data_IF_839000050112
#
_entry.id   IF_839000050112
#
_cell.length_a   1.000
_cell.length_b   1.000
_cell.length_c   1.000
_cell.angle_alpha   90.00
_cell.angle_beta   90.00
_cell.angle_gamma   90.00
#
_symmetry.space_group_name_H-M   'P 1'
#
loop_
_entity.id
_entity.type
_entity.pdbx_description
1 polymer ?
#
# COMPACT_ATOMS: atom_id res chain seq x y z
N UNK A 1 26.46 -18.22 -1.96
CA UNK A 1 25.77 -17.65 -1.39
C UNK A 1 24.20 -17.31 -1.30
N UNK A 2 23.28 -17.25 -0.49
CA UNK A 2 21.47 -17.87 -0.33
C UNK A 2 20.98 -16.68 -0.39
N UNK A 3 19.72 -16.74 -0.83
CA UNK A 3 18.45 -15.94 -0.45
C UNK A 3 18.18 -15.69 1.50
N UNK A 4 18.47 -15.13 1.66
CA UNK A 4 17.62 -14.81 3.01
C UNK A 4 17.01 -14.05 3.35
N UNK A 5 16.02 -13.63 4.71
CA UNK A 5 14.97 -12.82 5.41
C UNK A 5 15.69 -11.83 5.02
N UNK A 6 16.81 -10.94 5.21
CA UNK A 6 16.99 -9.65 5.26
C UNK A 6 16.85 -9.04 3.67
N UNK A 7 17.32 -10.03 2.75
CA UNK A 7 16.71 -9.81 1.54
C UNK A 7 15.30 -9.54 1.59
N UNK A 8 14.21 -9.55 1.82
CA UNK A 8 13.02 -9.15 1.90
C UNK A 8 13.22 -7.88 2.05
N UNK A 9 13.80 -7.23 3.44
CA UNK A 9 13.87 -5.47 3.51
C UNK A 9 14.41 -5.34 1.59
N UNK A 10 14.73 -5.52 1.05
CA UNK A 10 15.16 -4.95 0.14
C UNK A 10 14.62 -5.05 -1.29
N UNK A 11 13.06 -5.35 -1.16
CA UNK A 11 12.45 -5.83 -2.11
C UNK A 11 11.56 -4.36 -2.56
N UNK A 12 11.52 -4.23 -3.77
CA UNK A 12 11.07 -3.12 -4.33
C UNK A 12 9.87 -2.00 -3.37
N UNK A 13 8.37 -3.36 -3.24
CA UNK A 13 7.42 -3.17 -2.52
C UNK A 13 7.34 -2.57 -0.65
N UNK A 14 8.61 -3.37 -0.11
CA UNK A 14 8.85 -3.14 0.82
C UNK A 14 9.78 -1.39 0.86
N UNK A 15 10.41 -1.32 0.25
CA UNK A 15 11.32 -0.16 0.32
C UNK A 15 10.03 1.19 0.21
N UNK A 16 9.74 0.94 -1.17
CA UNK A 16 8.38 2.11 -1.20
C UNK A 16 7.16 2.50 -0.30
N UNK A 17 6.69 1.47 0.29
CA UNK A 17 6.38 2.10 1.36
C UNK A 17 6.94 2.01 2.72
N UNK A 18 8.17 1.65 3.08
CA UNK A 18 9.11 2.15 3.70
C UNK A 18 9.28 3.78 3.76
N UNK A 19 9.46 4.66 2.59
CA UNK A 19 10.11 5.58 1.75
C UNK A 19 8.85 6.40 2.22
N UNK A 20 7.75 6.21 1.63
CA UNK A 20 6.77 6.73 2.24
C UNK A 20 5.82 6.54 3.86
N UNK A 21 6.15 5.97 4.53
CA UNK A 21 6.09 5.65 5.89
C UNK A 21 7.16 6.75 6.83
N UNK A 22 8.61 7.34 6.29
CA UNK A 22 9.18 7.44 6.91
C UNK A 22 9.89 9.09 6.62
N UNK A 23 10.31 9.30 5.29
CA UNK A 23 10.55 10.45 4.38
C UNK A 23 9.78 11.54 4.60
N UNK A 24 8.48 11.52 4.79
CA UNK A 24 8.14 13.08 4.16
C UNK A 24 7.00 13.69 5.60
N UNK A 25 6.99 12.62 6.82
CA UNK A 25 6.47 13.00 8.48
C UNK A 25 6.68 14.16 8.52
N UNK A 26 8.15 14.92 8.18
CA UNK A 26 8.49 15.70 8.98
C UNK A 26 7.92 17.12 8.25
N UNK A 27 8.11 17.13 6.76
CA UNK A 27 6.96 18.07 5.81
C UNK A 27 5.11 18.03 6.42
N UNK A 28 4.85 17.29 7.26
CA UNK A 28 3.26 16.91 8.00
C UNK A 28 2.98 18.29 7.85
N UNK A 29 1.38 18.66 7.60
CA UNK A 29 0.95 19.89 8.08
C UNK A 29 0.08 19.25 10.06
N UNK A 30 0.66 20.07 10.92
CA UNK A 30 0.41 19.76 12.12
C UNK A 30 -0.53 20.44 12.51
N UNK A 31 -0.73 21.09 12.13
CA UNK A 31 -2.12 21.95 12.54
C UNK A 31 -3.56 21.70 11.69
N UNK A 32 -3.25 21.04 10.49
CA UNK A 32 -4.77 20.07 9.77
C UNK A 32 -4.92 19.17 10.62
N UNK A 33 -3.43 18.19 10.25
CA UNK A 33 -3.64 17.08 11.36
C UNK A 33 -4.24 17.07 12.56
N UNK A 34 -3.93 17.79 13.46
CA UNK A 34 -4.46 18.13 14.69
C UNK A 34 -5.64 18.57 14.45
N UNK A 35 -6.50 19.40 13.99
CA UNK A 35 -7.65 19.79 13.50
C UNK A 35 -8.58 18.50 13.05
N UNK A 36 -8.26 17.53 11.70
CA UNK A 36 -8.71 16.26 11.40
C UNK A 36 -9.19 15.75 13.07
N UNK A 37 -7.85 15.28 13.69
CA UNK A 37 -7.99 14.35 14.78
C UNK A 37 -8.87 14.88 15.71
N UNK A 38 -8.59 15.69 16.30
CA UNK A 38 -9.93 16.27 17.09
C UNK A 38 -11.15 16.22 16.25
N UNK A 39 -11.87 15.66 14.80
CA UNK A 39 -12.71 15.58 14.46
C UNK A 39 -13.46 13.99 14.63
N UNK A 40 -12.01 13.28 14.44
CA UNK A 40 -11.93 11.94 14.80
C UNK A 40 -11.79 11.12 16.17
N UNK A 41 -12.35 11.65 16.81
CA UNK A 41 -12.18 11.07 18.01
C UNK A 41 -12.85 9.12 17.87
N UNK A 42 -11.98 8.38 18.04
CA UNK A 42 -11.64 6.58 18.57
C UNK A 42 -10.88 6.18 17.75
N UNK A 43 -10.22 7.04 16.35
CA UNK A 43 -9.22 6.68 15.72
C UNK A 43 -8.03 6.81 15.91
N UNK A 44 -7.65 5.79 16.45
CA UNK A 44 -6.09 5.96 16.83
C UNK A 44 -5.06 5.77 15.28
N UNK A 45 -3.47 6.01 15.71
CA UNK A 45 -3.18 6.16 14.91
C UNK A 45 -3.24 7.23 13.68
N UNK A 46 -4.35 7.71 13.45
CA UNK A 46 -4.98 8.61 12.65
C UNK A 46 -4.04 10.20 12.10
N UNK A 47 -3.48 10.70 13.79
CA UNK A 47 -2.34 11.66 13.23
C UNK A 47 -1.16 11.61 12.72
N UNK A 48 -0.89 10.19 13.16
CA UNK A 48 0.52 9.98 12.11
C UNK A 48 0.36 9.63 10.83
N UNK A 49 -0.52 8.96 10.15
CA UNK A 49 -1.00 8.98 8.93
C UNK A 49 -1.58 10.19 8.23
N UNK A 50 -1.83 10.88 8.57
CA UNK A 50 -2.12 12.30 8.52
C UNK A 50 -0.73 13.07 8.26
N UNK A 51 0.24 12.86 9.10
CA UNK A 51 1.58 13.41 8.85
C UNK A 51 1.94 13.14 7.87
N UNK A 52 1.99 11.92 7.46
CA UNK A 52 2.60 11.13 6.48
C UNK A 52 2.17 11.17 5.37
N UNK A 53 0.79 11.15 5.19
CA UNK A 53 0.18 11.51 3.77
C UNK A 53 -0.32 13.07 3.45
N UNK A 54 -0.13 14.33 4.53
CA UNK A 54 0.32 15.61 4.25
C UNK A 54 1.47 15.98 3.50
N UNK A 55 3.07 15.54 4.27
CA UNK A 55 3.86 15.70 4.16
C UNK A 55 4.42 14.52 2.71
N UNK A 56 3.99 13.48 1.92
CA UNK A 56 4.07 13.35 1.13
C UNK A 56 3.46 13.84 0.03
N UNK A 57 2.09 14.75 -0.10
CA UNK A 57 1.68 15.93 -0.61
C UNK A 57 2.80 17.32 -0.85
N UNK A 58 2.88 17.24 -0.04
CA UNK A 58 4.34 18.27 0.34
C UNK A 58 4.98 18.39 -0.74
N UNK A 59 5.65 16.87 -1.29
CA UNK A 59 6.69 16.66 -1.61
C UNK A 59 7.06 15.54 -2.83
N UNK A 60 5.74 15.80 -3.24
CA UNK A 60 4.73 15.17 -4.59
C UNK A 60 5.97 15.24 -6.18
N UNK A 61 6.72 16.20 -6.47
CA UNK A 61 7.67 16.23 -7.31
C UNK A 61 9.05 16.06 -6.95
N UNK A 62 9.25 15.66 -5.54
CA UNK A 62 10.50 14.97 -5.25
C UNK A 62 10.36 13.50 -4.80
N UNK A 63 9.21 12.91 -4.56
CA UNK A 63 9.56 11.37 -4.36
C UNK A 63 10.14 10.72 -5.49
N UNK A 64 10.75 9.47 -4.82
CA UNK A 64 11.64 8.84 -5.68
C UNK A 64 10.74 7.58 -4.95
N UNK A 65 10.05 6.38 -6.03
CA UNK A 65 10.07 5.14 -6.17
C UNK A 65 10.66 4.35 -7.20
N UNK A 66 11.59 3.15 -5.99
CA UNK A 66 11.99 2.65 -6.38
C UNK A 66 10.69 1.71 -7.76
N UNK A 67 11.73 1.49 -9.21
CA UNK A 67 10.80 1.08 -10.41
C UNK A 67 10.35 -0.12 -9.84
N UNK A 68 8.88 -0.35 -9.95
CA UNK A 68 8.06 -1.18 -10.05
C UNK A 68 7.50 -1.76 -11.26
N UNK A 69 6.79 -2.76 -11.85
CA UNK A 69 6.20 -3.47 -12.63
C UNK A 69 5.32 -2.67 -12.89
N UNK A 70 4.32 -1.62 -12.72
CA UNK A 70 3.48 -0.31 -12.69
C UNK A 70 4.81 0.65 -12.50
N UNK A 71 4.69 1.34 -13.95
CA UNK A 71 5.20 2.45 -13.09
C UNK A 71 4.78 3.77 -13.28
N UNK A 72 3.33 3.83 -12.52
CA UNK A 72 2.53 4.89 -12.33
C UNK A 72 2.70 4.70 -10.73
N UNK A 73 3.10 5.47 -10.31
CA UNK A 73 3.48 5.97 -8.85
C UNK A 73 2.12 5.76 -7.98
N UNK A 74 1.04 6.23 -8.67
CA UNK A 74 -0.17 6.61 -7.86
C UNK A 74 -1.00 5.10 -7.16
N UNK A 75 -0.65 4.18 -8.34
CA UNK A 75 -0.51 2.70 -7.88
C UNK A 75 -0.36 2.29 -6.42
N UNK A 76 1.21 2.72 -6.24
CA UNK A 76 1.90 2.35 -4.79
C UNK A 76 1.46 3.35 -3.93
N UNK A 77 1.35 4.64 -4.16
CA UNK A 77 0.92 5.47 -2.88
C UNK A 77 -1.12 4.99 -2.57
N UNK A 78 -1.77 4.85 -3.76
CA UNK A 78 -2.90 4.21 -3.46
C UNK A 78 -3.15 3.21 -2.58
N UNK A 79 -2.26 2.50 -2.57
CA UNK A 79 -2.18 1.29 -2.29
C UNK A 79 -1.77 1.23 -0.45
N UNK A 80 -0.69 2.32 -0.49
CA UNK A 80 -0.16 2.39 1.10
C UNK A 80 -1.25 3.20 1.49
N UNK A 81 -2.01 4.20 0.78
CA UNK A 81 -3.14 5.03 1.75
C UNK A 81 -4.12 3.97 2.16
N UNK A 82 -4.62 2.87 1.37
CA UNK A 82 -5.45 2.22 1.74
C UNK A 82 -5.19 1.06 2.68
N UNK A 83 -3.88 0.81 2.67
CA UNK A 83 -3.36 0.00 4.09
C UNK A 83 -3.32 0.51 5.04
N UNK A 84 -2.52 1.60 5.05
CA UNK A 84 -2.96 2.05 6.51
C UNK A 84 -4.55 2.33 6.79
N UNK A 85 -5.51 3.02 6.02
CA UNK A 85 -6.83 2.32 6.44
C UNK A 85 -7.26 1.83 7.07
N UNK A 86 -6.94 0.50 6.43
CA UNK A 86 -7.66 -1.09 6.45
C UNK A 86 -6.77 -1.40 7.61
N UNK A 87 -6.03 -1.27 7.50
CA UNK A 87 -5.26 -2.64 8.24
C UNK A 87 -4.16 -1.63 9.54
N UNK A 88 -3.95 -0.59 9.61
CA UNK A 88 -3.39 0.32 10.31
C UNK A 88 -3.96 0.90 11.89
N UNK A 89 -4.93 2.00 11.15
CA UNK A 89 -5.94 2.66 12.19
C UNK A 89 -6.71 1.60 12.68
N UNK A 90 -7.14 2.01 14.12
CA UNK A 90 -7.53 1.84 14.97
C UNK A 90 -9.05 1.92 15.49
N UNK A 91 -10.25 1.42 15.08
CA UNK A 91 -11.63 2.31 14.97
C UNK A 91 -12.12 1.79 15.96
N UNK A 92 -12.48 2.28 17.21
CA UNK A 92 -12.69 2.42 18.19
C UNK A 92 -14.94 2.22 18.14
N UNK A 93 -15.32 2.83 17.17
CA UNK A 93 -16.62 2.63 17.48
C UNK A 93 -17.11 2.33 16.41
N UNK A 94 -18.14 1.43 16.54
CA UNK A 94 -18.63 0.33 15.00
C UNK A 94 -18.94 1.13 13.95
N UNK A 95 -19.39 2.21 14.45
CA UNK A 95 -20.09 3.13 13.16
C UNK A 95 -18.83 3.89 12.37
N UNK A 96 -17.51 3.94 12.82
CA UNK A 96 -16.40 4.53 12.24
C UNK A 96 -15.79 3.57 11.10
N UNK A 97 -15.57 4.05 9.27
CA UNK A 97 -15.14 3.79 8.69
C UNK A 97 -14.02 4.13 8.04
N UNK A 98 -13.08 3.49 7.10
CA UNK A 98 -12.24 3.73 6.46
C UNK A 98 -12.23 5.19 5.24
N UNK A 99 -13.70 4.68 4.94
CA UNK A 99 -14.35 6.04 4.21
C UNK A 99 -14.53 7.66 4.89
N UNK A 100 -15.00 7.45 5.81
CA UNK A 100 -15.09 8.59 7.23
C UNK A 100 -13.59 9.45 6.71
N UNK A 101 -12.51 8.52 6.70
CA UNK A 101 -11.28 9.37 6.95
C UNK A 101 -10.88 9.58 5.46
N UNK A 102 -11.25 8.86 4.20
CA UNK A 102 -11.08 8.94 3.05
C UNK A 102 -11.62 10.63 2.96
N UNK A 103 -12.86 10.80 2.92
CA UNK A 103 -13.66 12.07 2.57
C UNK A 103 -13.00 12.62 3.22
N UNK A 104 -12.54 12.93 4.82
CA UNK A 104 -11.55 14.29 5.24
C UNK A 104 -10.33 14.49 4.47
N UNK A 105 -9.78 13.53 4.15
CA UNK A 105 -8.01 13.56 3.84
C UNK A 105 -8.14 14.50 2.32
N UNK A 106 -8.73 13.41 0.85
CA UNK A 106 -9.10 13.79 -0.06
C UNK A 106 -9.20 15.49 -0.45
N UNK A 107 -9.94 16.52 -0.02
CA UNK A 107 -10.17 17.29 -0.52
C UNK A 107 -8.70 18.12 -0.37
N UNK A 108 -7.54 18.10 0.73
CA UNK A 108 -6.49 18.45 0.05
C UNK A 108 -5.64 17.98 -0.97
N UNK A 109 -5.67 17.33 -1.30
CA UNK A 109 -5.33 16.32 -2.59
C UNK A 109 -5.68 17.31 -3.61
N UNK A 110 -7.19 16.95 -4.22
CA UNK A 110 -7.92 17.88 -5.01
C UNK A 110 -7.31 19.56 -5.07
N UNK A 111 -7.22 19.76 -3.57
CA UNK A 111 -6.96 21.45 -3.93
C UNK A 111 -5.98 21.70 -4.53
N UNK A 112 -4.96 20.73 -3.90
CA UNK A 112 -2.80 20.77 -4.65
C UNK A 112 -2.80 20.52 -5.62
N UNK A 113 -3.63 19.30 -6.27
CA UNK A 113 -3.10 18.52 -7.14
C UNK A 113 -4.49 18.42 -8.20
N UNK A 114 -4.16 18.86 -9.59
CA UNK A 114 -5.42 18.36 -10.72
C UNK A 114 -5.91 16.89 -10.97
N UNK A 115 -6.78 16.66 -11.08
CA UNK A 115 -7.98 15.98 -11.06
C UNK A 115 -7.10 14.24 -12.07
N UNK A 116 -5.66 14.84 -12.59
CA UNK A 116 -5.15 13.48 -13.55
C UNK A 116 -4.05 13.17 -12.71
N UNK A 117 -3.76 14.06 -11.48
CA UNK A 117 -2.12 13.77 -10.82
C UNK A 117 -2.30 12.30 -10.05
N UNK A 118 -3.21 11.77 -9.29
CA UNK A 118 -3.66 10.54 -8.86
C UNK A 118 -4.97 10.27 -8.87
N UNK A 119 -5.51 9.30 -9.12
CA UNK A 119 -6.98 8.99 -9.19
C UNK A 119 -7.33 8.06 -7.48
N UNK A 120 -7.52 8.78 -6.49
CA UNK A 120 -7.35 8.14 -5.24
C UNK A 120 -9.04 8.21 -4.91
N UNK A 121 -9.67 7.07 -5.12
CA UNK A 121 -11.09 6.89 -5.37
C UNK A 121 -11.65 6.42 -3.83
N UNK A 122 -12.59 5.77 -3.62
CA UNK A 122 -13.42 5.07 -2.42
C UNK A 122 -12.71 3.80 -2.69
N UNK A 123 -11.57 3.34 -1.75
CA UNK A 123 -11.63 1.54 -1.94
C UNK A 123 -12.62 0.73 -2.33
N UNK A 124 -12.41 -0.06 -2.50
CA UNK A 124 -12.91 -1.62 -3.10
C UNK A 124 -12.96 -2.18 -1.68
N UNK A 125 -13.50 -3.42 -1.63
CA UNK A 125 -13.90 -4.13 0.49
C UNK A 125 -12.80 -4.45 0.55
N UNK A 126 -12.42 -4.40 2.00
CA UNK A 126 -11.03 -4.50 2.49
C UNK A 126 -10.54 -5.74 2.04
N UNK A 127 -11.35 -7.01 2.06
CA UNK A 127 -10.86 -8.32 1.78
C UNK A 127 -10.19 -8.10 0.23
N UNK A 128 -10.76 -7.35 -0.80
CA UNK A 128 -10.66 -7.88 -2.19
C UNK A 128 -9.39 -6.79 -2.03
N UNK A 129 -9.71 -5.52 -1.41
CA UNK A 129 -8.19 -4.99 -1.09
C UNK A 129 -6.56 -5.61 -1.17
N UNK A 130 -7.30 -6.67 0.09
CA UNK A 130 -6.01 -7.22 0.71
C UNK A 130 -5.56 -7.86 -0.04
N UNK A 131 -6.23 -8.66 -1.02
CA UNK A 131 -6.16 -9.69 -2.74
C UNK A 131 -5.13 -8.72 -3.83
N UNK A 132 -5.71 -7.73 -3.36
CA UNK A 132 -5.19 -6.89 -4.96
C UNK A 132 -3.55 -6.26 -4.69
N UNK A 133 -3.91 -5.84 -2.97
CA UNK A 133 -3.05 -5.24 -3.10
C UNK A 133 -1.55 -6.53 -2.99
N UNK A 134 -1.91 -7.45 -2.44
CA UNK A 134 -1.24 -8.89 -2.35
C UNK A 134 -0.08 -9.36 -3.70
N UNK A 135 -1.43 -8.87 -5.02
CA UNK A 135 -0.42 -9.78 -6.23
C UNK A 135 0.25 -8.34 -7.09
N UNK A 136 -0.65 -6.94 -6.48
CA UNK A 136 0.44 -6.11 -6.97
C UNK A 136 2.31 -5.88 -6.00
N UNK A 137 1.98 -6.10 -4.89
CA UNK A 137 3.59 -6.56 -4.19
C UNK A 137 4.32 -7.26 -4.77
N UNK A 138 3.31 -8.54 -5.05
CA UNK A 138 4.09 -9.96 -5.94
C UNK A 138 4.81 -9.20 -6.99
N UNK A 139 4.01 -8.64 -8.16
CA UNK A 139 4.17 -8.45 -9.33
C UNK A 139 5.65 -6.94 -8.70
N UNK A 140 5.50 -6.16 -8.09
CA UNK A 140 6.39 -5.18 -7.83
C UNK A 140 7.68 -6.30 -7.82
N UNK A 141 7.75 -6.84 -6.61
CA UNK A 141 8.72 -7.90 -6.22
C UNK A 141 9.20 -8.35 -7.42
N UNK A 142 8.75 -9.48 -8.19
CA UNK A 142 9.31 -10.58 -8.70
C UNK A 142 10.25 -10.41 -9.32
N UNK A 143 10.97 -9.57 -10.48
CA UNK A 143 12.09 -9.20 -10.91
C UNK A 143 13.40 -9.37 -9.81
N UNK A 144 13.01 -8.55 -9.05
CA UNK A 144 14.11 -8.53 -7.92
C UNK A 144 14.25 -10.05 -7.26
N UNK A 145 13.09 -10.42 -6.80
CA UNK A 145 13.10 -12.18 -6.01
C UNK A 145 13.69 -12.94 -7.12
N UNK A 146 13.66 -12.96 -8.58
CA UNK A 146 13.85 -13.80 -9.31
C UNK A 146 15.66 -13.80 -9.71
N UNK A 147 15.80 -12.36 -9.64
CA UNK A 147 17.31 -12.11 -10.15
C UNK A 147 18.36 -12.45 -8.74
N UNK A 148 17.75 -12.21 -7.62
CA UNK A 148 18.06 -12.65 -6.64
C UNK A 148 18.58 -14.16 -5.82
N UNK A 149 16.99 -14.88 -6.79
CA UNK A 149 17.10 -16.55 -6.26
C UNK A 149 18.31 -17.08 -7.42
N UNK A 150 18.40 -16.24 -8.80
CA UNK A 150 19.19 -17.21 -9.81
C UNK A 150 20.69 -17.22 -9.61
N UNK A 151 21.04 -15.90 -8.89
CA UNK A 151 22.45 -15.39 -8.62
C UNK A 151 22.90 -16.24 -7.34
N UNK A 152 21.77 -17.26 -6.54
CA UNK A 152 22.33 -17.67 -5.38
C UNK A 152 21.81 -19.13 -5.38
N UNK A 153 21.85 -19.61 -6.87
CA UNK A 153 21.66 -20.83 -7.64
C UNK A 153 20.24 -21.46 -6.47
N UNK A 154 19.48 -20.69 -6.72
CA UNK A 154 18.05 -21.21 -6.57
C UNK A 154 17.72 -21.82 -4.93
N UNK A 155 18.72 -21.25 -3.97
CA UNK A 155 19.31 -21.52 -2.64
C UNK A 155 18.68 -20.45 -1.69
N UNK A 156 17.29 -21.08 -0.83
CA UNK A 156 16.91 -19.73 0.08
C UNK A 156 16.86 -20.28 1.29
N UNK A 157 16.81 -19.39 2.27
CA UNK A 157 16.73 -19.52 4.17
C UNK A 157 15.11 -20.53 3.79
N UNK A 158 15.08 -21.30 4.96
CA UNK A 158 13.63 -21.82 5.71
C UNK A 158 13.14 -20.27 5.50
N UNK A 159 12.97 -19.16 5.99
CA UNK A 159 12.37 -18.15 6.24
C UNK A 159 12.23 -17.44 5.16
N UNK A 160 12.71 -17.24 3.97
CA UNK A 160 12.76 -16.50 2.61
C UNK A 160 12.19 -18.02 1.69
N UNK A 161 11.73 -19.34 2.52
CA UNK A 161 11.20 -20.45 1.58
C UNK A 161 9.80 -19.92 2.05
N UNK A 162 9.45 -19.85 3.34
CA UNK A 162 7.94 -19.39 3.50
C UNK A 162 7.44 -18.42 3.03
N UNK A 163 8.28 -16.71 2.65
CA UNK A 163 7.63 -15.81 2.68
C UNK A 163 7.11 -16.17 0.94
N UNK A 164 8.09 -16.88 -0.02
CA UNK A 164 8.02 -17.32 -0.91
C UNK A 164 7.19 -18.02 -1.42
N UNK A 165 6.61 -19.04 -0.73
CA UNK A 165 5.40 -19.96 -0.24
C UNK A 165 4.37 -19.45 -0.37
N UNK A 166 3.95 -18.61 0.27
CA UNK A 166 2.95 -17.45 0.85
C UNK A 166 2.29 -17.05 -0.39
N UNK A 167 3.20 -16.27 -1.20
CA UNK A 167 3.35 -15.48 -2.33
C UNK A 167 2.10 -16.80 -4.02
N UNK A 168 3.07 -18.04 -3.38
CA UNK A 168 2.23 -18.78 -4.91
C UNK A 168 0.85 -19.25 -4.20
N UNK A 169 0.65 -19.79 -2.78
CA UNK A 169 -0.46 -19.67 -2.53
C UNK A 169 -1.11 -18.57 -2.47
N UNK A 170 -1.26 -17.87 -2.32
CA UNK A 170 -2.10 -16.68 -2.52
C UNK A 170 -2.62 -16.48 -3.85
N UNK A 171 -1.18 -16.63 -4.78
CA UNK A 171 -1.68 -16.01 -6.20
C UNK A 171 -2.61 -17.38 -6.75
N UNK A 172 -2.59 -18.80 -6.11
CA UNK A 172 -3.17 -19.76 -6.81
C UNK A 172 -4.80 -19.82 -6.34
N UNK A 173 -5.00 -18.95 -4.72
CA UNK A 173 -6.08 -18.76 -4.27
C UNK A 173 -6.86 -17.88 -5.00
N UNK A 174 -6.64 -16.70 -4.98
CA UNK A 174 -6.60 -15.42 -6.11
C UNK A 174 -6.87 -15.63 -7.72
N UNK A 175 -5.98 -16.53 -8.30
CA UNK A 175 -6.61 -17.44 -9.47
C UNK A 175 -7.58 -17.91 -9.80
N UNK A 176 -7.58 -19.11 -8.56
CA UNK A 176 -8.68 -20.22 -8.93
C UNK A 176 -10.01 -19.36 -8.64
N UNK A 177 -10.09 -18.12 -7.79
CA UNK A 177 -11.21 -17.41 -7.19
C UNK A 177 -11.72 -16.66 -9.07
N UNK A 178 -10.82 -16.16 -9.47
CA UNK A 178 -11.05 -15.33 -10.64
C UNK A 178 -11.43 -16.15 -11.76
N UNK A 179 -10.81 -17.80 -11.96
CA UNK A 179 -11.43 -18.57 -13.08
C UNK A 179 -12.95 -19.26 -12.61
N UNK A 180 -13.31 -19.42 -11.31
CA UNK A 180 -14.69 -19.23 -10.91
C UNK A 180 -15.97 -18.02 -11.46
N UNK A 181 -15.32 -17.17 -11.05
CA UNK A 181 -15.98 -15.66 -11.66
C UNK A 181 -16.37 -15.73 -12.60
N UNK A 182 -15.00 -16.12 -13.90
CA UNK A 182 -15.14 -15.60 -15.31
C UNK A 182 -16.54 -16.49 -15.82
N UNK A 183 -16.86 -17.51 -15.22
CA UNK A 183 -18.62 -17.92 -15.01
C UNK A 183 -19.93 -17.04 -14.23
N UNK A 184 -19.56 -16.44 -13.57
CA UNK A 184 -20.82 -16.02 -12.91
C UNK A 184 -20.56 -13.96 -12.69
N UNK A 185 -19.69 -13.03 -12.97
CA UNK A 185 -20.06 -12.13 -12.79
C UNK A 185 -19.74 -11.12 -13.90
N UNK A 186 -21.22 -10.47 -14.52
CA UNK A 186 -21.51 -9.36 -15.24
C UNK A 186 -21.18 -8.32 -14.58
N UNK A 187 -20.20 -7.83 -15.07
CA UNK A 187 -19.94 -6.52 -14.73
C UNK A 187 -20.91 -5.37 -15.19
N UNK A 188 -21.72 -5.10 -14.75
CA UNK A 188 -22.49 -3.75 -14.81
C UNK A 188 -22.04 -2.43 -14.57
#
# INVERSE_FOLDING_TARGET
MIFIKEHINSLPSYINYNRLDKNYKESGDIEHCTSLQSQLHGYENFSEFCLNYTGILENYDYWTLVESFNKDPCKTLKYWIYDYLFNRIVYKNSNSSSTDILNKILPRWIDKFPSNVCDIVPPPLKEDFNKEKKLYDYATNFDTIDHKLRDNGYKCTREAYVYLEEYVKQYKEIKQECDKTSNTKNYT
#
